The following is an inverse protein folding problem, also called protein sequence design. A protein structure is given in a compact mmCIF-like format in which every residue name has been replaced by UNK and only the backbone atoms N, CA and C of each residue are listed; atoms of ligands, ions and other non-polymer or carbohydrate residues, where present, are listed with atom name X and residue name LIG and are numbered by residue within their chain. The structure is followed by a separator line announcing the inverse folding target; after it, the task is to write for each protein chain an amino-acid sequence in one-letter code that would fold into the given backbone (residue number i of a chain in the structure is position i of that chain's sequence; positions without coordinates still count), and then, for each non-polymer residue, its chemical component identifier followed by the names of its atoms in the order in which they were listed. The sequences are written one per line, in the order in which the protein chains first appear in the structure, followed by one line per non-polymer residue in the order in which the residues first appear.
data_IF_949778800772
#
_entry.id   IF_949778800772
#
_cell.length_a   1.000
_cell.length_b   1.000
_cell.length_c   1.000
_cell.angle_alpha   90.00
_cell.angle_beta   90.00
_cell.angle_gamma   90.00
#
_symmetry.space_group_name_H-M   'P 1'
#
loop_
_entity.id
_entity.type
_entity.pdbx_description
1 polymer ?
#
# COMPACT_ATOMS: atom_id res chain seq x y z
N UNK A 1 40.77 -3.92 61.47
CA UNK A 1 39.77 -3.15 60.21
C UNK A 1 40.17 -1.57 59.62
N UNK A 2 40.95 -0.83 60.75
CA UNK A 2 41.86 0.44 60.24
C UNK A 2 42.49 0.02 59.60
N UNK A 3 43.26 -0.97 59.42
CA UNK A 3 44.62 -0.77 58.71
C UNK A 3 44.51 -1.23 57.90
N UNK A 4 43.47 -2.02 57.87
CA UNK A 4 42.66 -2.34 56.05
C UNK A 4 42.51 -1.86 55.00
N UNK A 5 41.57 -0.60 55.22
CA UNK A 5 41.53 0.47 54.71
C UNK A 5 42.00 1.84 54.31
N UNK A 6 43.45 1.62 55.46
CA UNK A 6 44.33 2.91 55.25
C UNK A 6 45.10 1.92 54.04
N UNK A 7 45.46 0.87 54.01
CA UNK A 7 45.92 0.31 52.85
C UNK A 7 45.00 -0.04 51.37
N UNK A 8 44.36 -0.08 51.78
CA UNK A 8 43.42 -0.04 50.48
C UNK A 8 43.53 1.83 49.67
N UNK A 9 42.89 2.62 50.74
CA UNK A 9 43.24 3.80 50.48
C UNK A 9 44.59 4.51 49.86
N UNK A 10 45.58 3.99 50.23
CA UNK A 10 47.16 3.43 50.29
C UNK A 10 47.01 3.10 48.75
N UNK A 11 46.91 1.86 48.30
CA UNK A 11 46.79 1.35 46.78
C UNK A 11 46.10 1.74 46.06
N UNK A 12 44.92 2.94 46.24
CA UNK A 12 44.10 3.74 45.70
C UNK A 12 44.75 4.71 45.27
N UNK A 13 45.87 5.31 45.72
CA UNK A 13 46.39 6.76 45.67
C UNK A 13 47.79 6.32 45.05
N UNK A 14 48.21 5.36 44.92
CA UNK A 14 49.66 5.03 44.15
C UNK A 14 48.53 4.00 43.04
N UNK A 15 47.46 4.26 42.69
CA UNK A 15 47.17 3.47 41.49
C UNK A 15 47.72 4.66 40.17
N UNK A 16 47.90 3.94 38.94
CA UNK A 16 48.10 4.71 37.97
C UNK A 16 47.17 5.90 37.19
N UNK A 17 45.73 5.59 37.60
CA UNK A 17 44.17 6.10 37.21
C UNK A 17 44.55 7.32 37.67
N UNK A 18 44.92 7.23 39.53
CA UNK A 18 44.98 8.65 40.29
C UNK A 18 45.85 9.57 40.04
N UNK A 19 47.00 8.37 39.66
CA UNK A 19 48.47 9.66 39.37
C UNK A 19 48.02 10.35 38.04
N UNK A 20 48.09 9.59 37.20
CA UNK A 20 47.58 10.10 36.00
C UNK A 20 46.88 11.93 36.32
N UNK A 21 45.60 11.76 37.13
CA UNK A 21 44.46 12.73 37.28
C UNK A 21 45.48 13.36 37.94
N UNK A 22 46.16 12.90 39.19
CA UNK A 22 47.04 14.61 39.55
C UNK A 22 48.32 15.08 38.75
N UNK A 23 48.93 14.34 38.16
CA UNK A 23 49.75 15.17 36.63
C UNK A 23 49.19 15.93 36.28
N UNK A 24 48.01 15.78 35.39
CA UNK A 24 46.66 16.30 34.35
C UNK A 24 46.23 17.64 35.45
N UNK A 25 46.26 17.37 36.78
CA UNK A 25 45.69 18.59 37.52
C UNK A 25 46.69 19.92 37.86
N UNK A 26 48.48 18.91 38.14
CA UNK A 26 49.71 19.74 38.31
C UNK A 26 49.66 20.68 37.12
N UNK A 27 50.02 19.75 35.80
CA UNK A 27 50.06 20.71 34.48
C UNK A 27 48.57 21.55 34.44
N UNK A 28 47.42 20.84 34.45
CA UNK A 28 46.43 22.26 34.82
C UNK A 28 46.60 23.50 35.30
N UNK A 29 47.52 23.30 36.75
CA UNK A 29 47.77 24.50 37.29
C UNK A 29 48.89 25.47 36.90
N UNK A 30 49.55 24.79 36.44
CA UNK A 30 50.78 25.52 35.39
C UNK A 30 50.41 26.25 34.57
N UNK A 31 49.66 25.44 33.93
CA UNK A 31 49.72 26.16 32.44
C UNK A 31 48.04 26.49 32.18
N UNK A 32 47.88 27.78 33.14
CA UNK A 32 46.54 28.45 33.28
C UNK A 32 45.98 28.76 31.78
N UNK A 33 46.33 29.58 30.83
CA UNK A 33 45.74 29.67 29.66
C UNK A 33 45.48 28.48 28.33
N UNK A 34 46.46 27.01 28.86
CA UNK A 34 45.52 25.91 28.15
C UNK A 34 44.88 25.26 28.64
N UNK A 35 44.47 25.34 30.22
CA UNK A 35 44.02 24.78 31.09
C UNK A 35 42.47 25.54 30.54
N UNK A 36 42.11 27.19 30.23
CA UNK A 36 40.86 27.33 29.89
C UNK A 36 40.66 27.26 28.17
N UNK A 37 41.71 27.13 27.14
CA UNK A 37 41.48 26.73 26.13
C UNK A 37 41.13 25.37 25.95
N UNK A 38 41.47 24.34 26.92
CA UNK A 38 41.28 22.52 26.58
C UNK A 38 39.69 22.74 27.13
N UNK A 39 39.39 23.27 28.32
CA UNK A 39 37.73 23.81 29.22
C UNK A 39 37.08 24.05 28.04
N UNK A 40 37.63 25.10 27.71
CA UNK A 40 36.58 25.86 26.12
C UNK A 40 36.36 25.27 25.15
N UNK A 41 36.99 24.81 24.56
CA UNK A 41 37.28 23.48 23.48
C UNK A 41 36.27 22.17 23.47
N UNK A 42 36.88 22.03 25.02
CA UNK A 42 35.71 20.58 25.38
C UNK A 42 34.44 20.97 25.11
N UNK A 43 34.03 22.46 25.85
CA UNK A 43 32.71 22.86 25.60
C UNK A 43 32.41 23.04 24.23
N UNK A 44 32.81 23.19 23.60
CA UNK A 44 32.65 23.62 22.33
C UNK A 44 32.66 22.40 21.38
N UNK A 45 33.43 21.14 21.67
CA UNK A 45 32.87 19.88 21.01
C UNK A 45 31.30 19.34 21.79
N UNK A 46 31.04 19.36 22.63
CA UNK A 46 29.55 18.81 23.31
C UNK A 46 28.78 19.62 23.00
N UNK A 47 29.05 21.15 22.68
CA UNK A 47 27.83 22.01 21.78
C UNK A 47 27.74 21.03 20.33
N UNK A 48 28.82 21.00 19.63
CA UNK A 48 29.17 20.54 17.64
C UNK A 48 28.41 19.35 17.89
N UNK A 49 28.72 18.13 18.99
CA UNK A 49 27.82 16.89 19.11
C UNK A 49 26.28 17.06 19.13
N UNK A 50 26.29 18.11 20.15
CA UNK A 50 24.67 18.40 20.02
C UNK A 50 24.22 18.92 19.05
N UNK A 51 24.77 19.85 18.37
CA UNK A 51 24.49 20.15 16.89
C UNK A 51 24.28 19.21 16.12
N UNK A 52 25.23 18.46 15.82
CA UNK A 52 25.13 17.44 14.92
C UNK A 52 24.26 16.55 15.07
N UNK A 53 23.48 16.28 17.00
CA UNK A 53 22.72 15.14 17.09
C UNK A 53 21.66 15.65 16.75
N UNK A 54 21.39 16.94 16.81
CA UNK A 54 20.08 17.83 16.46
C UNK A 54 19.90 17.47 14.73
N UNK A 55 21.16 17.84 13.74
CA UNK A 55 21.13 18.18 12.23
C UNK A 55 20.83 16.15 12.30
N UNK A 56 20.95 15.03 12.52
CA UNK A 56 21.30 14.19 12.15
C UNK A 56 19.98 13.07 12.57
N UNK A 57 19.26 13.78 13.93
CA UNK A 57 18.28 13.37 15.01
C UNK A 57 17.14 12.90 13.66
N UNK A 58 16.57 11.83 13.84
CA UNK A 58 15.14 11.31 13.31
C UNK A 58 14.53 12.53 13.46
N UNK A 59 13.50 13.19 12.41
CA UNK A 59 12.56 13.87 12.09
C UNK A 59 11.68 13.31 12.86
N UNK A 60 10.72 14.09 13.68
CA UNK A 60 9.75 13.43 14.36
C UNK A 60 8.94 12.54 14.17
N UNK A 61 7.91 11.56 13.85
CA UNK A 61 6.95 11.00 12.91
C UNK A 61 5.96 12.01 13.60
N UNK A 62 5.00 12.84 12.66
CA UNK A 62 4.32 13.65 13.57
C UNK A 62 2.63 12.94 13.25
N UNK A 63 2.96 11.66 13.00
CA UNK A 63 1.76 10.53 12.37
C UNK A 63 1.72 9.38 13.04
N UNK A 64 0.93 8.62 13.63
CA UNK A 64 0.38 7.61 14.17
C UNK A 64 0.55 6.35 13.13
N UNK A 65 0.93 5.08 13.11
CA UNK A 65 0.69 4.56 12.31
C UNK A 65 -0.66 3.90 11.50
N UNK A 66 -1.65 4.29 12.24
CA UNK A 66 -2.97 4.01 12.06
C UNK A 66 -3.86 5.36 10.94
N UNK A 67 -3.64 6.52 11.41
CA UNK A 67 -3.44 7.43 10.40
C UNK A 67 -2.49 7.53 9.02
N UNK A 68 -1.49 6.42 9.24
CA UNK A 68 -1.08 6.57 7.91
C UNK A 68 -1.37 5.08 7.00
N UNK A 69 -2.48 4.53 7.84
CA UNK A 69 -2.98 3.26 7.20
C UNK A 69 -3.34 3.59 5.86
N UNK A 70 -2.83 2.54 4.32
CA UNK A 70 -3.10 2.48 3.35
C UNK A 70 -4.82 1.58 2.37
N UNK A 71 -5.27 1.08 3.66
CA UNK A 71 -6.47 0.50 4.02
C UNK A 71 -7.88 1.11 4.27
N UNK A 72 -8.87 1.10 3.92
CA UNK A 72 -9.75 1.89 4.88
C UNK A 72 -11.23 1.47 4.10
N UNK A 73 -11.95 0.77 4.88
CA UNK A 73 -13.16 0.37 4.72
C UNK A 73 -14.36 1.59 4.97
N UNK A 74 -15.26 1.22 3.85
CA UNK A 74 -16.45 3.02 4.23
C UNK A 74 -17.85 2.01 5.18
N UNK A 75 -17.67 3.31 6.05
CA UNK A 75 -18.33 2.94 7.49
C UNK A 75 -20.03 2.26 7.21
N UNK A 76 -20.28 2.53 5.57
CA UNK A 76 -21.48 2.35 5.46
C UNK A 76 -22.01 1.03 4.71
N UNK A 77 -20.21 0.08 5.06
CA UNK A 77 -20.11 -0.85 4.55
C UNK A 77 -20.29 -1.14 3.02
N UNK A 78 -20.18 -0.14 2.24
CA UNK A 78 -20.49 -0.16 0.68
C UNK A 78 -19.24 -0.91 -0.29
N UNK A 79 -18.19 -0.92 0.51
CA UNK A 79 -16.82 -1.50 0.19
C UNK A 79 -15.54 -0.81 0.79
N UNK A 80 -14.59 -0.90 0.11
CA UNK A 80 -12.90 -0.95 0.68
C UNK A 80 -12.46 -0.08 -0.18
N UNK A 81 -11.28 1.04 0.23
CA UNK A 81 -10.56 1.61 -0.81
C UNK A 81 -9.08 1.29 -0.09
N UNK A 82 -7.83 0.97 -1.01
CA UNK A 82 -6.84 0.56 -0.62
C UNK A 82 -5.78 1.63 -1.72
N UNK A 83 -4.83 2.20 -1.14
CA UNK A 83 -3.84 3.35 -1.19
C UNK A 83 -2.88 2.31 -1.70
N UNK A 84 -2.60 1.99 -2.63
CA UNK A 84 -1.76 0.88 -2.99
C UNK A 84 -0.02 0.94 -4.07
N UNK A 85 -0.02 2.34 -4.08
CA UNK A 85 0.97 3.43 -4.38
C UNK A 85 1.30 4.37 -4.01
N UNK A 86 2.58 5.25 -3.84
CA UNK A 86 2.51 6.66 -3.82
C UNK A 86 4.02 7.29 -4.13
N UNK A 87 4.09 7.77 -5.03
CA UNK A 87 5.21 8.06 -5.69
C UNK A 87 5.27 9.64 -4.89
N UNK A 88 6.37 10.07 -4.73
CA UNK A 88 6.51 12.16 -4.72
C UNK A 88 7.95 12.27 -5.49
N UNK A 89 7.85 13.30 -6.23
CA UNK A 89 8.73 14.01 -6.45
C UNK A 89 9.64 15.27 -6.17
N UNK A 90 10.03 15.60 -5.24
CA UNK A 90 10.98 16.80 -5.34
C UNK A 90 11.11 17.49 -6.31
N UNK A 91 11.59 16.89 -7.36
CA UNK A 91 12.16 18.32 -8.39
C UNK A 91 10.88 18.71 -9.24
N UNK A 92 9.86 17.76 -9.13
CA UNK A 92 8.97 18.45 -10.00
C UNK A 92 7.62 18.82 -9.45
N UNK A 93 7.94 18.39 -8.22
CA UNK A 93 6.46 19.19 -6.80
C UNK A 93 5.28 18.22 -7.37
N UNK A 94 5.55 16.85 -8.03
CA UNK A 94 4.21 16.00 -8.72
C UNK A 94 4.17 14.92 -7.26
N UNK A 95 3.18 14.88 -6.89
CA UNK A 95 2.84 13.20 -6.36
C UNK A 95 2.12 12.37 -7.16
N UNK A 96 2.37 10.86 -7.19
CA UNK A 96 1.25 10.66 -7.83
C UNK A 96 1.03 9.05 -7.09
N UNK A 97 -0.23 8.77 -6.86
CA UNK A 97 -1.23 7.99 -6.22
C UNK A 97 -2.25 7.21 -6.45
N UNK A 98 -1.95 5.89 -5.99
CA UNK A 98 -2.63 4.94 -6.72
C UNK A 98 -3.46 3.82 -5.57
N UNK A 99 -5.27 4.03 -6.26
CA UNK A 99 -5.85 3.95 -5.34
C UNK A 99 -6.85 2.37 -6.06
N UNK A 100 -6.94 0.65 -5.25
CA UNK A 100 -7.77 0.14 -5.47
C UNK A 100 -8.61 0.46 -4.72
N UNK A 101 -10.29 -0.06 -4.97
CA UNK A 101 -11.62 0.09 -4.91
C UNK A 101 -11.90 -1.79 -5.14
N UNK A 102 -12.86 -2.11 -3.79
CA UNK A 102 -14.04 -3.07 -3.69
C UNK A 102 -15.31 -2.50 -3.63
N UNK A 103 -16.29 -2.80 -4.25
CA UNK A 103 -17.81 -2.60 -3.96
C UNK A 103 -18.30 -3.81 -3.28
N UNK A 104 -18.56 -3.44 -2.17
CA UNK A 104 -19.35 -4.71 -1.40
C UNK A 104 -21.27 -4.72 -1.80
N UNK A 105 -21.11 -3.78 -2.18
CA UNK A 105 -22.95 -3.37 -2.46
C UNK A 105 -23.32 -4.46 -3.73
N UNK A 106 -22.45 -5.26 -4.40
CA UNK A 106 -22.72 -5.93 -5.67
C UNK A 106 -22.58 -7.40 -5.20
N UNK A 107 -23.54 -8.42 -5.66
CA UNK A 107 -22.99 -9.71 -6.33
C UNK A 107 -21.73 -10.37 -7.27
N UNK A 108 -21.37 -9.09 -7.82
CA UNK A 108 -20.64 -9.02 -9.32
C UNK A 108 -19.24 -8.25 -8.24
N UNK A 109 -17.85 -8.63 -8.59
CA UNK A 109 -16.94 -8.52 -8.17
C UNK A 109 -16.11 -7.42 -8.84
N UNK A 110 -16.96 -6.57 -8.94
CA UNK A 110 -16.16 -5.00 -9.66
C UNK A 110 -15.88 -3.84 -8.37
N UNK A 111 -14.88 -2.57 -8.70
CA UNK A 111 -14.71 -1.84 -8.13
C UNK A 111 -15.90 -0.62 -8.12
N UNK A 112 -15.62 0.45 -6.71
CA UNK A 112 -16.38 1.14 -6.88
C UNK A 112 -16.81 2.20 -8.01
N UNK A 113 -17.88 2.75 -8.72
CA UNK A 113 -17.50 3.40 -9.73
C UNK A 113 -16.63 4.75 -9.31
N UNK A 114 -16.00 5.06 -10.00
CA UNK A 114 -15.40 6.49 -9.70
C UNK A 114 -16.38 7.38 -9.56
N UNK A 115 -17.85 7.46 -10.50
CA UNK A 115 -18.62 9.03 -10.73
C UNK A 115 -19.68 9.18 -9.13
N UNK A 116 -19.24 7.92 -8.73
CA UNK A 116 -19.63 7.75 -7.10
C UNK A 116 -19.04 8.43 -5.63
N UNK A 117 -18.15 8.55 -6.51
CA UNK A 117 -16.71 8.91 -5.61
C UNK A 117 -16.29 10.68 -5.70
N UNK A 118 -16.66 11.44 -4.54
CA UNK A 118 -16.29 12.39 -4.38
C UNK A 118 -14.81 13.04 -3.89
N UNK A 119 -14.02 13.49 -3.79
CA UNK A 119 -13.04 13.40 -3.53
C UNK A 119 -12.19 14.90 -3.62
N UNK A 120 -11.72 15.10 -1.83
CA UNK A 120 -11.34 16.20 -1.49
C UNK A 120 -10.04 16.79 -1.09
N UNK A 121 -9.04 17.29 -1.09
CA UNK A 121 -7.62 17.77 -0.97
C UNK A 121 -7.59 18.73 0.08
N UNK A 122 -7.27 18.65 1.29
CA UNK A 122 -6.66 19.39 2.05
C UNK A 122 -5.25 19.73 2.41
N UNK A 123 -4.87 20.79 2.49
CA UNK A 123 -3.10 20.67 3.08
C UNK A 123 -2.85 21.19 3.86
N UNK A 124 -1.93 21.68 4.82
CA UNK A 124 -1.68 22.65 6.06
C UNK A 124 -1.53 23.61 5.48
N UNK A 125 -0.94 23.73 4.22
CA UNK A 125 -0.70 25.60 3.96
C UNK A 125 -1.46 25.30 2.75
N UNK A 126 -2.26 26.65 2.46
CA UNK A 126 -2.69 26.28 1.04
C UNK A 126 -1.65 27.02 0.29
N UNK A 127 -2.03 26.32 -1.21
CA UNK A 127 -0.70 26.89 -2.31
C UNK A 127 -2.26 27.35 -3.40
N UNK A 128 -2.17 28.26 -3.92
CA UNK A 128 -3.15 28.48 -5.02
C UNK A 128 -3.41 27.80 -6.03
N UNK A 129 -1.43 27.12 -6.28
CA UNK A 129 -1.67 26.26 -7.78
C UNK A 129 -1.69 24.78 -7.60
N UNK A 130 -1.96 24.47 -6.67
CA UNK A 130 -1.85 23.11 -5.92
C UNK A 130 -3.24 22.20 -6.47
N UNK A 131 -3.27 20.91 -7.05
CA UNK A 131 -4.35 21.09 -7.96
C UNK A 131 -4.42 19.01 -7.70
N UNK A 132 -5.37 18.72 -7.41
CA UNK A 132 -5.12 17.19 -7.77
C UNK A 132 -6.42 16.91 -9.14
N UNK A 133 -5.78 15.90 -9.73
CA UNK A 133 -6.26 15.71 -10.64
C UNK A 133 -7.25 13.62 -10.49
N UNK A 134 -8.35 13.19 -10.75
CA UNK A 134 -8.50 12.04 -10.00
C UNK A 134 -9.05 10.86 -11.72
N UNK A 135 -7.83 9.99 -11.76
CA UNK A 135 -8.16 9.56 -13.26
C UNK A 135 -8.35 7.93 -13.22
N UNK A 136 -10.29 7.56 -13.34
CA UNK A 136 -10.24 6.01 -13.48
C UNK A 136 -9.39 5.38 -14.24
N UNK A 137 -8.63 4.37 -13.42
CA UNK A 137 -8.13 3.36 -15.09
C UNK A 137 -8.84 2.35 -15.16
N UNK A 138 -9.44 1.53 -14.35
CA UNK A 138 -10.35 0.38 -14.46
C UNK A 138 -11.46 1.02 -13.93
N UNK A 139 -12.15 -0.87 -13.43
CA UNK A 139 -13.30 -0.28 -12.34
C UNK A 139 -13.01 -0.29 -11.04
N UNK A 140 -11.51 -0.52 -10.87
CA UNK A 140 -10.78 -1.33 -9.41
C UNK A 140 -10.03 -0.13 -9.63
N UNK A 141 -9.18 0.49 -10.18
CA UNK A 141 -8.10 1.07 -10.14
C UNK A 141 -8.32 2.40 -10.43
N UNK A 142 -7.58 3.19 -9.93
CA UNK A 142 -8.06 4.51 -9.88
C UNK A 142 -6.68 5.33 -9.83
N UNK A 143 -5.79 6.21 -10.53
CA UNK A 143 -4.83 7.01 -10.41
C UNK A 143 -4.86 7.98 -10.11
N UNK A 144 -4.42 9.28 -9.13
CA UNK A 144 -4.67 10.76 -8.29
C UNK A 144 -3.19 10.81 -8.85
N UNK A 145 -3.26 12.31 -9.89
CA UNK A 145 -1.83 12.99 -9.98
C UNK A 145 -1.73 14.60 -8.81
N UNK A 146 -1.09 14.76 -7.55
CA UNK A 146 -1.07 15.87 -7.04
C UNK A 146 0.20 16.88 -7.60
N UNK A 147 -0.52 17.71 -8.66
CA UNK A 147 0.32 19.02 -8.36
C UNK A 147 0.81 19.88 -8.32
N UNK A 148 2.18 20.86 -8.36
CA UNK A 148 2.47 21.82 -8.13
C UNK A 148 2.93 21.87 -6.78
N UNK A 149 3.09 20.93 -5.86
CA UNK A 149 3.21 20.43 -4.76
C UNK A 149 4.19 21.06 -3.85
N UNK A 150 3.64 22.41 -2.83
CA UNK A 150 4.85 22.84 -2.28
C UNK A 150 6.19 22.40 -1.85
N UNK A 151 7.16 22.59 -1.82
CA UNK A 151 8.60 22.12 -0.86
C UNK A 151 8.09 22.30 0.52
N UNK A 152 8.63 21.11 1.00
CA UNK A 152 8.06 21.04 2.67
C UNK A 152 6.74 21.31 3.29
N UNK A 153 5.90 20.63 2.27
CA UNK A 153 4.10 20.77 2.52
C UNK A 153 3.52 19.75 3.47
N UNK A 154 4.43 18.97 3.98
CA UNK A 154 3.71 18.67 5.70
C UNK A 154 3.32 17.34 5.58
N UNK A 155 1.93 17.26 5.14
CA UNK A 155 0.78 16.29 4.65
C UNK A 155 0.01 17.25 3.96
N UNK A 156 -0.78 16.31 2.84
CA UNK A 156 -2.03 16.51 2.40
C UNK A 156 -3.00 15.22 3.18
N UNK A 157 -4.16 16.01 3.16
CA UNK A 157 -5.30 14.92 3.93
C UNK A 157 -6.28 14.73 2.36
N UNK A 158 -6.52 13.54 2.17
CA UNK A 158 -7.49 13.39 1.10
C UNK A 158 -8.43 12.81 1.14
N UNK A 159 -9.91 13.67 1.51
CA UNK A 159 -10.77 12.91 1.73
C UNK A 159 -11.75 12.20 0.78
N UNK A 160 -12.10 11.14 0.87
CA UNK A 160 -13.01 10.01 -0.47
C UNK A 160 -14.69 9.96 0.15
N UNK A 161 -15.48 10.31 -0.07
CA UNK A 161 -16.95 10.40 0.28
C UNK A 161 -17.60 9.41 -0.76
N UNK A 162 -17.98 8.21 -0.56
CA UNK A 162 -18.75 6.95 -1.33
C UNK A 162 -19.94 7.33 -1.63
N UNK A 163 -20.57 8.28 -2.26
CA UNK A 163 -22.03 8.03 -2.59
C UNK A 163 -23.28 7.04 -2.75
N UNK A 164 -23.02 5.80 -2.74
CA UNK A 164 -23.85 4.86 -2.72
C UNK A 164 -24.61 4.90 -1.95
N UNK A 165 -25.72 5.02 -2.31
CA UNK A 165 -26.89 4.25 -0.70
C UNK A 165 -26.93 3.02 -0.25
N UNK A 166 -26.95 2.77 0.73
CA UNK A 166 -27.12 1.14 1.26
C UNK A 166 -28.49 1.06 0.92
N UNK A 167 -29.07 0.03 1.30
CA UNK A 167 -30.36 -0.92 1.22
C UNK A 167 -31.00 -0.39 2.90
N UNK A 168 -30.31 -0.36 3.62
CA UNK A 168 -30.43 0.39 5.11
C UNK A 168 -31.35 1.25 5.14
N UNK A 169 -30.26 2.42 4.88
CA UNK A 169 -31.28 3.73 4.20
C UNK A 169 -32.16 3.99 3.92
N UNK A 170 -33.03 3.47 2.99
CA UNK A 170 -34.34 3.29 2.24
C UNK A 170 -35.19 3.06 2.76
N UNK A 171 -35.59 4.00 4.01
CA UNK A 171 -37.08 4.15 4.48
C UNK A 171 -38.15 3.68 3.41
N UNK A 172 -38.82 2.30 3.41
CA UNK A 172 -39.95 2.28 2.45
C UNK A 172 -40.99 1.67 3.52
N UNK A 173 -41.32 2.57 4.81
CA UNK A 173 -42.36 2.35 5.46
C UNK A 173 -43.42 3.56 5.65
N UNK A 174 -44.60 3.44 5.41
CA UNK A 174 -45.29 4.10 5.75
C UNK A 174 -45.44 5.14 6.70
N UNK A 175 -45.22 6.25 7.60
CA UNK A 175 -45.63 6.47 8.50
C UNK A 175 -47.41 6.89 8.78
N UNK A 176 -47.96 6.03 9.84
CA UNK A 176 -49.45 5.67 9.92
C UNK A 176 -49.44 6.97 11.16
N UNK A 177 -50.17 7.86 11.46
CA UNK A 177 -50.90 8.74 12.41
C UNK A 177 -51.43 7.76 12.99
N UNK A 178 -50.47 7.22 14.12
CA UNK A 178 -51.24 6.11 15.67
C UNK A 178 -52.19 5.67 15.24
N UNK A 179 -52.18 4.68 15.83
CA UNK A 179 -52.47 3.23 16.43
C UNK A 179 -51.91 2.53 17.14
N UNK A 180 -52.27 3.17 18.47
CA UNK A 180 -51.58 2.04 19.98
C UNK A 180 -52.03 0.38 20.21
N UNK A 181 -51.75 -0.30 19.97
CA UNK A 181 -51.48 -1.43 20.48
C UNK A 181 -50.12 -2.60 20.69
N UNK A 182 -49.84 -2.86 21.59
CA UNK A 182 -48.50 -3.19 21.74
C UNK A 182 -48.07 -4.63 21.11
N UNK A 183 -47.28 -4.56 20.11
CA UNK A 183 -46.14 -5.91 20.28
C UNK A 183 -44.92 -5.71 19.82
N UNK A 184 -43.63 -6.36 20.42
CA UNK A 184 -42.40 -6.36 20.03
C UNK A 184 -41.76 -5.77 19.07
N UNK A 185 -41.31 -4.99 18.68
CA UNK A 185 -40.43 -4.30 18.10
C UNK A 185 -39.24 -3.32 18.76
N UNK A 186 -38.75 -3.16 19.64
CA UNK A 186 -37.92 -2.68 19.91
C UNK A 186 -36.97 -2.53 18.53
N UNK A 187 -36.90 -1.63 17.84
CA UNK A 187 -35.97 -1.49 16.37
C UNK A 187 -35.38 -0.27 16.97
N UNK A 188 -33.94 -0.32 17.70
CA UNK A 188 -33.27 0.64 17.92
C UNK A 188 -33.08 1.77 16.76
N UNK A 189 -33.99 2.88 16.91
CA UNK A 189 -33.66 4.22 16.11
C UNK A 189 -32.31 4.62 17.03
N UNK A 190 -31.20 4.33 16.40
CA UNK A 190 -30.06 4.38 16.20
C UNK A 190 -30.54 5.74 15.88
N UNK A 191 -29.46 6.82 16.52
CA UNK A 191 -29.84 8.31 16.50
C UNK A 191 -29.38 8.39 15.13
N UNK A 192 -29.57 8.96 14.14
CA UNK A 192 -28.85 9.43 12.66
C UNK A 192 -27.71 10.23 12.88
N UNK A 193 -26.49 9.48 13.81
CA UNK A 193 -25.27 9.91 13.15
C UNK A 193 -24.90 9.93 11.81
N UNK A 194 -25.63 11.00 10.82
CA UNK A 194 -25.10 10.83 9.66
C UNK A 194 -23.16 10.67 9.44
N UNK A 195 -22.65 9.44 9.81
CA UNK A 195 -20.83 9.81 9.82
C UNK A 195 -21.46 9.88 8.83
N UNK A 196 -20.72 10.36 8.03
CA UNK A 196 -20.38 10.86 6.30
C UNK A 196 -19.73 10.05 6.00
N UNK A 197 -20.24 8.93 4.77
CA UNK A 197 -19.10 7.61 4.78
C UNK A 197 -18.10 8.42 3.55
N UNK A 198 -17.54 8.71 4.34
CA UNK A 198 -16.14 9.54 4.58
C UNK A 198 -14.92 8.41 4.95
N UNK A 199 -13.97 8.45 4.25
CA UNK A 199 -12.08 7.71 4.49
C UNK A 199 -11.45 8.67 4.04
N UNK A 200 -10.73 8.99 4.73
CA UNK A 200 -9.27 10.16 4.98
C UNK A 200 -7.87 9.19 4.74
N UNK A 201 -7.31 9.75 4.10
CA UNK A 201 -5.92 8.95 3.70
C UNK A 201 -4.76 10.90 4.09
N UNK A 202 -3.62 10.54 4.75
CA UNK A 202 -2.65 10.86 4.55
C UNK A 202 -1.50 10.55 4.02
N UNK A 203 -1.08 12.18 2.95
CA UNK A 203 0.00 11.74 2.29
C UNK A 203 0.99 12.28 2.68
N UNK A 204 2.34 11.81 3.26
CA UNK A 204 3.27 12.86 3.61
C UNK A 204 4.71 12.23 3.50
N UNK A 205 5.85 13.05 3.09
CA UNK A 205 7.22 12.20 3.35
C UNK A 205 7.87 11.38 4.07
N UNK A 206 7.00 11.78 5.33
CA UNK A 206 7.55 10.74 6.58
C UNK A 206 6.71 9.83 6.22
N UNK A 207 6.14 9.23 5.04
CA UNK A 207 5.64 7.98 5.27
C UNK A 207 6.11 6.93 4.55
N UNK A 208 6.52 6.00 5.36
CA UNK A 208 7.85 4.82 4.57
C UNK A 208 7.69 4.44 3.59
N UNK A 209 6.32 4.17 3.35
CA UNK A 209 5.49 3.36 1.99
C UNK A 209 5.76 4.53 0.74
N UNK A 210 5.83 5.90 0.89
CA UNK A 210 5.88 6.75 -0.22
C UNK A 210 7.39 6.39 -0.80
N UNK A 211 7.46 6.36 -1.84
CA UNK A 211 8.69 6.15 -2.74
C UNK A 211 9.12 7.72 -3.39
N UNK A 212 10.59 8.24 -3.56
CA UNK A 212 11.00 9.38 -3.97
C UNK A 212 11.56 8.93 -5.06
N UNK A 213 10.94 9.18 -5.97
CA UNK A 213 11.68 8.88 -7.35
C UNK A 213 11.10 10.52 -8.56
N UNK A 214 12.25 10.51 -9.79
CA UNK A 214 11.81 11.38 -10.69
C UNK A 214 10.31 11.23 -11.38
N UNK A 215 9.56 12.09 -11.08
CA UNK A 215 8.04 12.00 -11.70
C UNK A 215 8.19 12.61 -12.76
N UNK A 216 7.82 12.68 -14.07
CA UNK A 216 7.57 13.96 -15.32
C UNK A 216 6.56 14.71 -15.03
N UNK A 217 6.28 16.18 -14.90
CA UNK A 217 5.06 17.07 -15.25
C UNK A 217 4.70 16.99 -16.11
N UNK A 218 3.26 16.25 -16.36
CA UNK A 218 3.19 16.14 -17.76
C UNK A 218 1.42 16.55 -17.43
N UNK A 219 0.68 16.45 -18.74
CA UNK A 219 -0.72 16.60 -18.98
C UNK A 219 -1.62 15.83 -18.50
N UNK A 220 -2.76 15.73 -17.82
CA UNK A 220 -3.52 14.63 -17.30
C UNK A 220 -3.66 14.00 -18.35
N UNK A 221 -4.16 14.61 -19.41
CA UNK A 221 -4.09 13.21 -20.53
C UNK A 221 -2.90 12.42 -20.74
N UNK A 222 -2.18 12.89 -21.20
CA UNK A 222 -0.40 12.17 -21.11
C UNK A 222 -0.01 11.28 -19.65
N UNK A 223 -0.38 11.57 -19.07
CA UNK A 223 -0.58 11.20 -17.33
C UNK A 223 -1.43 9.70 -17.77
N UNK A 224 -3.16 9.63 -17.92
CA UNK A 224 -3.67 8.74 -18.41
C UNK A 224 -3.54 7.79 -18.94
N UNK A 225 -2.97 8.14 -20.13
CA UNK A 225 -2.36 7.15 -21.66
C UNK A 225 -0.90 6.50 -21.11
N UNK A 226 -0.05 7.10 -19.73
CA UNK A 226 0.62 6.35 -19.56
C UNK A 226 0.42 5.19 -18.44
N UNK A 227 -0.78 5.47 -17.37
CA UNK A 227 -1.26 4.80 -16.53
C UNK A 227 -1.71 3.71 -17.11
N UNK A 228 -2.78 4.01 -18.52
CA UNK A 228 -3.32 2.82 -19.16
C UNK A 228 -2.67 2.24 -19.83
N UNK A 229 -1.29 2.32 -20.51
CA UNK A 229 -0.71 1.27 -21.13
C UNK A 229 0.39 0.69 -20.14
N UNK A 230 1.00 1.28 -19.24
CA UNK A 230 1.12 0.33 -18.23
C UNK A 230 0.36 -1.02 -17.34
N UNK A 231 -1.01 -0.58 -17.30
CA UNK A 231 -2.17 -1.49 -16.53
C UNK A 231 -2.31 -1.99 -18.22
N UNK A 232 -2.25 -2.09 -19.93
CA UNK A 232 -2.38 -3.12 -20.60
C UNK A 232 -0.64 -3.99 -20.71
N UNK A 233 0.15 -3.60 -20.06
CA UNK A 233 1.27 -3.91 -20.17
C UNK A 233 1.51 -4.98 -19.10
N UNK A 234 0.93 -4.97 -17.91
CA UNK A 234 0.67 -5.77 -17.08
C UNK A 234 -0.57 -6.31 -17.22
N UNK A 235 -1.51 -6.91 -17.64
CA UNK A 235 -2.53 -7.47 -18.30
C UNK A 235 -1.59 -8.11 -19.26
N UNK A 236 -0.92 -8.09 -20.18
CA UNK A 236 -0.22 -8.92 -21.84
C UNK A 236 0.69 -9.63 -20.68
N UNK A 237 1.27 -9.46 -19.49
CA UNK A 237 2.37 -9.89 -18.98
C UNK A 237 1.59 -11.16 -18.30
N UNK A 238 0.55 -10.99 -17.45
CA UNK A 238 -0.66 -12.20 -16.85
C UNK A 238 -0.94 -13.14 -18.00
N UNK A 239 -1.34 -12.81 -18.99
CA UNK A 239 -1.39 -13.55 -20.29
C UNK A 239 -0.43 -14.91 -20.83
N UNK A 240 0.53 -13.75 -20.89
CA UNK A 240 2.15 -14.85 -21.27
C UNK A 240 2.01 -15.61 -19.90
N UNK A 241 2.28 -15.35 -18.66
CA UNK A 241 2.50 -16.51 -17.78
C UNK A 241 1.70 -17.58 -17.62
N UNK A 242 -0.16 -17.12 -18.02
CA UNK A 242 -0.89 -18.19 -17.93
C UNK A 242 -0.55 -19.02 -19.21
N UNK A 243 -0.15 -18.35 -20.35
CA UNK A 243 0.15 -19.00 -21.56
C UNK A 243 1.37 -20.18 -21.08
N UNK A 244 2.11 -19.74 -20.53
CA UNK A 244 3.76 -20.76 -19.96
C UNK A 244 3.33 -21.72 -19.02
N UNK A 245 2.40 -21.83 -18.37
CA UNK A 245 1.73 -22.47 -17.26
C UNK A 245 1.08 -23.86 -17.94
N UNK A 246 0.01 -23.00 -19.27
CA UNK A 246 -0.56 -23.96 -19.73
C UNK A 246 0.22 -24.85 -20.88
N UNK A 247 1.90 -24.45 -21.41
CA UNK A 247 2.41 -25.08 -21.80
C UNK A 247 2.99 -26.41 -21.16
N UNK A 248 3.60 -25.99 -20.10
CA UNK A 248 3.58 -26.60 -18.86
C UNK A 248 3.20 -27.80 -18.28
N UNK A 249 1.45 -27.40 -18.33
CA UNK A 249 0.77 -28.33 -18.14
C UNK A 249 0.34 -29.33 -19.11
N UNK A 250 0.56 -29.39 -20.39
CA UNK A 250 0.19 -29.72 -21.72
C UNK A 250 1.30 -30.39 -21.88
N UNK A 251 2.67 -30.17 -21.09
CA UNK A 251 3.63 -31.41 -21.78
C UNK A 251 4.25 -32.28 -20.02
N UNK A 252 3.63 -31.59 -18.88
CA UNK A 252 3.21 -32.71 -18.05
C UNK A 252 2.36 -33.84 -18.30
N UNK A 253 1.42 -33.49 -19.15
CA UNK A 253 0.08 -34.51 -19.58
C UNK A 253 0.19 -35.57 -20.92
N UNK A 254 1.56 -34.94 -21.56
CA UNK A 254 1.93 -36.01 -22.38
C UNK A 254 3.02 -36.81 -21.56
N UNK A 255 3.96 -36.44 -21.05
CA UNK A 255 4.43 -37.06 -20.45
C UNK A 255 3.67 -38.85 -19.06
N UNK A 256 2.65 -37.90 -18.70
CA UNK A 256 1.30 -39.02 -17.75
C UNK A 256 1.06 -39.69 -18.81
N UNK A 257 0.87 -39.37 -20.05
CA UNK A 257 0.48 -40.44 -21.27
C UNK A 257 1.22 -41.63 -22.02
N UNK A 258 2.58 -40.89 -22.22
CA UNK A 258 3.76 -41.74 -22.31
C UNK A 258 3.96 -42.86 -20.80
N UNK A 259 3.61 -42.28 -20.04
CA UNK A 259 3.76 -43.76 -18.66
C UNK A 259 2.71 -44.61 -18.59
N UNK A 260 1.26 -44.05 -18.82
CA UNK A 260 0.35 -44.56 -19.22
C UNK A 260 0.60 -45.76 -19.94
N UNK A 261 0.88 -45.31 -20.90
CA UNK A 261 0.77 -46.42 -22.10
C UNK A 261 1.82 -47.50 -21.98
N UNK A 262 3.00 -47.44 -21.46
CA UNK A 262 3.95 -48.43 -20.58
C UNK A 262 3.40 -49.18 -19.33
N UNK A 263 2.70 -48.94 -18.49
CA UNK A 263 2.06 -49.22 -17.53
C UNK A 263 0.55 -50.53 -18.29
N UNK A 264 0.10 -49.57 -19.37
CA UNK A 264 -1.00 -50.78 -19.51
C UNK A 264 -0.60 -51.67 -20.49
N UNK A 265 0.94 -51.65 -21.29
CA UNK A 265 1.82 -52.59 -21.68
C UNK A 265 2.24 -54.04 -20.94
N UNK A 266 2.79 -53.24 -19.51
CA UNK A 266 3.64 -54.34 -18.91
C UNK A 266 1.58 -55.16 -18.22
N UNK A 267 0.69 -54.06 -17.82
CA UNK A 267 -0.37 -55.22 -17.44
C UNK A 267 -0.35 -56.48 -17.79
N UNK A 268 0.13 -56.14 -19.15
CA UNK A 268 -0.39 -57.92 -19.78
C UNK A 268 0.54 -58.76 -19.28
N UNK A 269 1.52 -58.60 -18.62
CA UNK A 269 2.33 -59.99 -18.33
C UNK A 269 2.77 -60.07 -16.31
N UNK A 270 1.46 -59.39 -16.16
CA UNK A 270 1.59 -59.23 -14.85
C UNK A 270 0.16 -59.97 -14.23
N UNK A 271 0.47 -60.12 -12.58
CA UNK A 271 -0.86 -60.82 -12.19
C UNK A 271 -1.19 -60.65 -10.96
N UNK A 272 -2.26 -60.44 -10.13
CA UNK A 272 -1.80 -60.69 -8.60
C UNK A 272 -1.77 -59.17 -8.21
N UNK A 273 -1.25 -59.05 -7.24
CA UNK A 273 -0.93 -58.25 -6.15
C UNK A 273 -0.38 -56.88 -7.24
N UNK A 274 0.42 -57.33 -7.96
CA UNK A 274 1.06 -56.48 -8.87
C UNK A 274 0.27 -55.60 -10.01
N UNK A 275 -0.40 -56.91 -10.89
CA UNK A 275 -1.50 -56.40 -11.66
C UNK A 275 -2.83 -54.89 -11.03
N UNK A 276 -2.85 -55.27 -9.67
CA UNK A 276 -3.69 -54.51 -8.76
C UNK A 276 -3.21 -53.15 -8.98
N UNK A 277 -1.86 -53.63 -8.61
CA UNK A 277 -0.78 -52.16 -7.46
C UNK A 277 -0.85 -51.30 -9.35
N UNK A 278 -0.35 -51.95 -10.12
CA UNK A 278 0.15 -51.41 -11.60
C UNK A 278 -1.76 -50.57 -12.30
N UNK A 279 -2.45 -51.35 -11.91
CA UNK A 279 -4.16 -50.28 -12.10
C UNK A 279 -4.40 -49.38 -11.26
N UNK A 280 -3.59 -49.38 -9.75
CA UNK A 280 -4.12 -48.17 -9.15
C UNK A 280 -2.62 -46.96 -9.82
N UNK A 281 -1.73 -47.45 -10.39
CA UNK A 281 -0.93 -46.20 -10.63
C UNK A 281 -1.40 -45.99 -11.81
N UNK A 282 -2.16 -46.53 -12.59
CA UNK A 282 -2.95 -45.93 -13.92
C UNK A 282 -3.92 -45.03 -13.49
N UNK A 283 -4.85 -45.49 -12.66
CA UNK A 283 -5.94 -44.67 -12.10
C UNK A 283 -5.62 -43.62 -11.39
N UNK A 284 -4.04 -43.09 -10.97
CA UNK A 284 -3.93 -41.97 -10.07
C UNK A 284 -3.26 -41.32 -10.89
N UNK A 285 -2.74 -41.88 -12.16
CA UNK A 285 -2.05 -41.02 -13.42
C UNK A 285 -3.15 -40.45 -14.25
N UNK A 286 -4.45 -40.56 -14.60
CA UNK A 286 -6.08 -40.18 -15.15
C UNK A 286 -6.61 -39.34 -14.31
N UNK A 287 -6.20 -39.01 -12.81
CA UNK A 287 -6.99 -38.33 -11.69
C UNK A 287 -6.05 -37.26 -11.95
N UNK A 288 -4.64 -37.31 -12.24
CA UNK A 288 -3.48 -35.95 -12.00
C UNK A 288 -3.44 -35.49 -13.49
N UNK A 289 -3.95 -36.21 -14.39
CA UNK A 289 -4.47 -35.51 -15.43
C UNK A 289 -5.49 -34.58 -15.90
N UNK A 290 -6.63 -35.35 -15.34
CA UNK A 290 -7.62 -34.70 -15.02
C UNK A 290 -7.65 -33.17 -14.35
N UNK A 291 -7.27 -33.39 -13.31
CA UNK A 291 -6.58 -32.25 -12.45
C UNK A 291 -5.74 -31.40 -13.06
N UNK A 292 -4.81 -31.59 -13.87
CA UNK A 292 -4.45 -30.79 -14.81
C UNK A 292 -4.98 -30.01 -16.00
N UNK A 293 -5.94 -30.72 -16.44
CA UNK A 293 -6.45 -30.21 -17.58
C UNK A 293 -8.02 -29.26 -17.21
N UNK A 294 -8.35 -29.68 -16.02
CA UNK A 294 -9.19 -28.40 -15.24
C UNK A 294 -8.47 -27.11 -15.10
N UNK A 295 -6.95 -27.44 -14.58
CA UNK A 295 -6.44 -25.97 -14.45
C UNK A 295 -6.28 -25.10 -15.51
N UNK A 296 -5.87 -26.14 -17.19
CA UNK A 296 -5.35 -25.62 -18.63
C UNK A 296 -6.84 -24.76 -18.36
N UNK A 297 -8.05 -25.77 -17.95
CA UNK A 297 -9.31 -25.07 -18.01
C UNK A 297 -9.31 -23.39 -17.80
N UNK A 298 -9.41 -23.65 -16.75
CA UNK A 298 -9.55 -21.99 -15.71
C UNK A 298 -8.58 -20.88 -15.94
N UNK A 299 -7.37 -21.63 -16.59
CA UNK A 299 -6.26 -20.62 -17.05
C UNK A 299 -6.93 -20.11 -18.39
N UNK A 300 -7.56 -20.88 -19.32
CA UNK A 300 -8.05 -20.36 -20.65
C UNK A 300 -9.21 -19.41 -20.39
N UNK A 301 -9.71 -19.38 -19.12
CA UNK A 301 -10.97 -18.68 -18.80
C UNK A 301 -10.40 -17.23 -18.28
N UNK A 302 -9.47 -17.68 -17.40
CA UNK A 302 -8.73 -16.16 -17.26
C UNK A 302 -8.11 -15.56 -17.93
N UNK A 303 -7.47 -16.13 -19.32
CA UNK A 303 -7.15 -15.30 -20.64
C UNK A 303 -8.29 -14.80 -21.40
N UNK A 304 -9.31 -15.14 -21.40
CA UNK A 304 -10.67 -14.53 -22.05
C UNK A 304 -10.60 -12.89 -21.04
N UNK A 305 -10.91 -13.74 -19.86
CA UNK A 305 -11.09 -12.17 -18.89
C UNK A 305 -10.57 -10.99 -19.29
N UNK A 306 -8.90 -11.69 -19.25
CA UNK A 306 -7.96 -10.60 -19.46
C UNK A 306 -7.62 -10.08 -21.02
N UNK A 307 -8.10 -10.87 -21.75
CA UNK A 307 -7.83 -10.07 -22.66
C UNK A 307 -9.58 -9.28 -23.15
N UNK A 308 -10.58 -9.06 -22.78
CA UNK A 308 -11.85 -8.41 -22.16
C UNK A 308 -11.65 -7.43 -22.15
N UNK A 309 -10.55 -7.38 -20.67
CA UNK A 309 -9.99 -5.84 -19.54
C UNK A 309 -8.77 -5.30 -20.76
N UNK A 310 -8.35 -5.83 -21.52
CA UNK A 310 -7.20 -5.07 -22.24
C UNK A 310 -8.32 -4.56 -23.55
N UNK A 311 -8.97 -5.16 -24.19
CA UNK A 311 -9.58 -4.67 -25.23
C UNK A 311 -10.71 -3.34 -24.54
N UNK A 312 -11.24 -3.84 -23.30
CA UNK A 312 -11.93 -2.01 -22.92
C UNK A 312 -10.41 -1.33 -22.70
N UNK A 313 -9.60 -1.21 -22.05
CA UNK A 313 -8.62 -0.26 -22.22
C UNK A 313 -8.17 0.33 -23.05
N UNK A 314 -7.60 -0.70 -24.43
CA UNK A 314 -7.60 -0.15 -25.43
C UNK A 314 -8.85 0.82 -26.35
N UNK A 315 -9.82 1.03 -25.65
CA UNK A 315 -10.88 1.66 -26.28
C UNK A 315 -10.62 3.16 -25.05
N UNK A 316 -10.74 2.81 -23.93
CA UNK A 316 -10.20 3.90 -23.07
C UNK A 316 -9.21 5.00 -23.34
N UNK A 317 -8.06 4.10 -23.84
CA UNK A 317 -6.70 4.78 -24.29
C UNK A 317 -6.87 5.62 -25.96
N UNK A 318 -7.76 5.09 -26.28
CA UNK A 318 -8.14 5.33 -27.58
C UNK A 318 -9.49 6.65 -27.41
N UNK A 319 -9.96 6.72 -26.49
CA UNK A 319 -10.82 7.83 -26.12
C UNK A 319 -10.08 8.97 -25.73
N UNK A 320 -9.22 8.71 -24.64
CA UNK A 320 -8.17 9.85 -24.38
C UNK A 320 -7.42 10.05 -25.28
N UNK A 321 -6.76 9.50 -26.39
CA UNK A 321 -6.29 10.60 -27.87
C UNK A 321 -6.85 11.22 -28.59
N UNK A 322 -8.00 10.81 -28.39
CA UNK A 322 -9.22 11.53 -29.67
C UNK A 322 -9.93 12.84 -28.95
N UNK A 323 -10.08 12.94 -27.50
CA UNK A 323 -10.59 13.60 -26.64
C UNK A 323 -12.11 13.63 -26.01
N UNK A 324 -12.44 12.20 -26.38
CA UNK A 324 -14.07 11.80 -26.58
C UNK A 324 -13.90 11.58 -24.74
N UNK A 325 -13.27 11.26 -24.28
CA UNK A 325 -12.99 10.74 -22.80
C UNK A 325 -13.06 12.50 -22.01
N UNK A 326 -14.24 11.65 -21.43
CA UNK A 326 -14.72 13.01 -20.11
C UNK A 326 -14.31 12.93 -18.70
N UNK A 327 -12.92 13.84 -18.55
CA UNK A 327 -12.20 13.62 -17.33
C UNK A 327 -13.26 14.28 -16.23
N UNK A 328 -12.66 14.65 -15.06
CA UNK A 328 -13.45 15.24 -14.37
C UNK A 328 -12.54 16.87 -14.03
N UNK A 329 -13.32 17.73 -13.47
CA UNK A 329 -12.37 19.13 -13.36
C UNK A 329 -11.09 18.76 -12.27
N UNK A 330 -10.33 18.91 -12.18
CA UNK A 330 -9.21 19.46 -10.86
C UNK A 330 -9.91 19.64 -9.83
N UNK A 331 -9.53 19.13 -8.85
CA UNK A 331 -10.32 19.38 -7.43
C UNK A 331 -8.82 20.21 -6.96
N UNK A 332 -9.23 21.63 -6.53
CA UNK A 332 -8.58 22.59 -5.70
C UNK A 332 -8.05 22.19 -4.24
N UNK A 333 -6.91 22.69 -3.74
CA UNK A 333 -6.44 22.45 -2.56
C UNK A 333 -7.30 23.73 -1.25
N UNK A 334 -8.12 22.93 -0.38
CA UNK A 334 -8.57 23.47 0.91
C UNK A 334 -7.82 23.37 2.30
N UNK A 335 -7.86 24.01 3.06
CA UNK A 335 -6.63 24.74 3.95
C UNK A 335 -7.26 23.68 5.07
N UNK A 336 -6.16 23.21 5.76
CA UNK A 336 -7.02 22.40 6.74
C UNK A 336 -7.24 23.25 8.30
N UNK A 337 -8.16 23.04 8.47
CA UNK A 337 -8.81 23.87 9.78
C UNK A 337 -8.39 23.45 11.02
#
# INVERSE_FOLDING_TARGET
MIDTIKQLIKQLQESAVIQFFYRIKEWCQENVVKRKLITFSFLLAVWSSLLLGAIFSPQRQTFTTDQLATKRVFENGTGEISLVKQIYSPKTGVIVLQFETTDSTSSIARGIDSKRLNWKLYAQHKSSDTSMEVIPITDKKISVIIKNVPKGFGAFAIDIKNNRVTTNQIDVDISTPSSSSDDDFKGFKQEDKSSENVVQFFVTPQNKKMEIATVKNISREEFALQEIEEEIGFQKEQMKKLTQSIKKLKELIKDNESSKESLLTEAKYLSGDDLTKNQKDIEQIDSDTETKNRSIETANQNIDILKEKTTSLEKKKAAVKDGTFEFSSPIETVEMK
#
